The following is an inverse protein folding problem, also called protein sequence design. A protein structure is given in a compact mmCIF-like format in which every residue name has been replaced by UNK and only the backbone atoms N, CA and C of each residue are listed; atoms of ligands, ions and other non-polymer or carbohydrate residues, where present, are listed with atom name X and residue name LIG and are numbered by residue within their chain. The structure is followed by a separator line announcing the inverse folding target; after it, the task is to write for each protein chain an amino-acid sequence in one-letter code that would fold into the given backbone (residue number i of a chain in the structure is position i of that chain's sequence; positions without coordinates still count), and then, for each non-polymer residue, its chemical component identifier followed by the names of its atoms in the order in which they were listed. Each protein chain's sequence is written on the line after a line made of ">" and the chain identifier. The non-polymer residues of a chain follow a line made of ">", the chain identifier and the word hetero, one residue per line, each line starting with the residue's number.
data_IF_859471320306
#
_entry.id   IF_859471320306
#
_cell.length_a   1.000
_cell.length_b   1.000
_cell.length_c   1.000
_cell.angle_alpha   90.00
_cell.angle_beta   90.00
_cell.angle_gamma   90.00
#
_symmetry.space_group_name_H-M   'P 1'
#
loop_
_entity.id
_entity.type
_entity.pdbx_description
1 polymer ?
#
# COMPACT_ATOMS: atom_id res chain seq x y z
N UNK A 1 18.20 -18.34 -37.02
CA UNK A 1 18.29 -16.94 -36.54
C UNK A 1 17.89 -16.84 -35.23
N UNK A 2 19.18 -16.54 -34.72
CA UNK A 2 19.50 -16.23 -33.08
C UNK A 2 18.17 -15.66 -32.28
N UNK A 3 18.58 -16.32 -31.18
CA UNK A 3 17.88 -16.09 -29.96
C UNK A 3 17.93 -14.94 -29.65
N UNK A 4 17.01 -14.17 -29.12
CA UNK A 4 17.29 -12.88 -28.02
C UNK A 4 16.50 -13.23 -27.17
N UNK A 5 18.02 -13.71 -25.97
CA UNK A 5 18.04 -13.85 -25.15
C UNK A 5 17.89 -12.55 -24.11
N UNK A 6 16.71 -12.40 -23.59
CA UNK A 6 16.05 -11.31 -22.57
C UNK A 6 16.58 -11.98 -21.56
N UNK A 7 17.56 -11.27 -20.86
CA UNK A 7 18.28 -10.89 -19.50
C UNK A 7 17.00 -10.53 -18.28
N UNK A 8 16.75 -12.15 -17.98
CA UNK A 8 15.88 -12.46 -16.36
C UNK A 8 17.02 -11.37 -15.23
N UNK A 9 16.69 -9.96 -15.31
CA UNK A 9 16.98 -9.78 -13.89
C UNK A 9 15.76 -10.19 -12.99
N UNK A 10 15.53 -11.34 -12.06
CA UNK A 10 15.37 -11.63 -11.08
C UNK A 10 15.36 -10.64 -10.14
N UNK A 11 14.03 -10.07 -10.25
CA UNK A 11 14.40 -9.34 -8.83
C UNK A 11 13.98 -10.43 -7.27
N UNK A 12 14.54 -9.75 -6.53
CA UNK A 12 14.72 -11.24 -5.91
C UNK A 12 12.92 -11.22 -5.12
N UNK A 13 12.91 -12.43 -4.78
CA UNK A 13 11.53 -12.99 -3.66
C UNK A 13 10.34 -13.12 -4.04
N UNK A 14 10.33 -13.67 -5.19
CA UNK A 14 8.89 -14.62 -5.21
C UNK A 14 8.61 -15.55 -3.83
N UNK A 15 9.30 -16.57 -3.24
CA UNK A 15 8.70 -17.15 -2.67
C UNK A 15 7.55 -16.82 -1.70
N UNK A 16 6.66 -17.35 -2.37
CA UNK A 16 4.75 -16.65 -1.35
C UNK A 16 4.01 -15.80 -1.92
N UNK A 17 3.97 -15.32 -3.31
CA UNK A 17 3.12 -15.10 -3.58
C UNK A 17 1.78 -15.31 -4.16
N UNK A 18 0.78 -14.73 -3.46
CA UNK A 18 -0.56 -15.02 -3.75
C UNK A 18 -1.09 -14.12 -4.56
N UNK A 19 -1.49 -15.01 -6.02
CA UNK A 19 -1.49 -14.29 -6.98
C UNK A 19 -3.24 -13.72 -6.52
N UNK A 20 -3.97 -14.13 -5.67
CA UNK A 20 -5.50 -13.67 -5.48
C UNK A 20 -5.33 -12.07 -4.83
N UNK A 21 -4.49 -12.06 -4.03
CA UNK A 21 -3.83 -10.48 -3.45
C UNK A 21 -3.28 -9.43 -3.92
N UNK A 22 -2.14 -10.60 -4.95
CA UNK A 22 -0.79 -9.84 -5.67
C UNK A 22 -0.95 -9.59 -6.98
N UNK A 23 -1.84 -8.46 -7.68
CA UNK A 23 -2.43 -8.74 -9.10
C UNK A 23 -1.40 -8.56 -10.08
N UNK A 24 -1.62 -9.02 -11.24
CA UNK A 24 -0.66 -8.53 -12.28
C UNK A 24 -0.59 -7.37 -12.73
N UNK A 25 0.16 -6.37 -12.32
CA UNK A 25 0.92 -4.93 -13.05
C UNK A 25 1.33 -5.48 -14.19
N UNK A 26 1.71 -4.64 -15.19
CA UNK A 26 1.89 -4.16 -16.77
C UNK A 26 3.55 -3.55 -16.12
N UNK A 27 3.38 -2.72 -15.63
CA UNK A 27 4.97 -2.20 -14.98
C UNK A 27 5.18 -3.27 -13.96
N UNK A 28 7.04 -2.85 -14.28
CA UNK A 28 7.60 -4.38 -12.86
C UNK A 28 7.84 -3.69 -11.95
N UNK A 29 8.19 -2.13 -12.16
CA UNK A 29 8.25 -1.36 -10.06
C UNK A 29 7.00 -1.66 -9.73
N UNK A 30 5.67 -1.98 -9.84
CA UNK A 30 4.71 -2.23 -9.19
C UNK A 30 4.42 -3.60 -9.07
N UNK A 31 5.78 -4.65 -9.37
CA UNK A 31 5.04 -6.16 -9.12
C UNK A 31 5.94 -6.82 -7.83
N UNK A 32 5.65 -5.99 -6.40
CA UNK A 32 6.77 -5.81 -5.69
C UNK A 32 5.25 -7.38 -4.59
N UNK A 33 5.71 -7.45 -3.79
CA UNK A 33 5.05 -8.78 -3.07
C UNK A 33 5.47 -8.33 -1.69
N UNK A 34 4.62 -8.40 -0.43
CA UNK A 34 4.82 -8.42 1.12
C UNK A 34 6.04 -9.39 1.22
N UNK A 35 6.48 -10.18 0.35
CA UNK A 35 7.64 -11.33 0.81
C UNK A 35 6.49 -12.48 1.93
N UNK A 36 5.73 -12.36 2.44
CA UNK A 36 5.40 -13.13 3.75
C UNK A 36 4.55 -14.53 2.60
N UNK A 37 4.15 -15.53 3.49
CA UNK A 37 3.73 -16.12 3.21
C UNK A 37 1.97 -16.52 3.31
N UNK A 38 1.27 -16.54 2.30
CA UNK A 38 0.29 -16.50 2.14
C UNK A 38 -0.80 -15.90 3.53
N UNK A 39 -0.49 -16.81 4.09
CA UNK A 39 -1.51 -16.90 5.75
C UNK A 39 -0.95 -15.66 6.24
N UNK A 40 0.40 -15.36 6.44
CA UNK A 40 0.89 -13.77 6.61
C UNK A 40 0.53 -12.68 6.28
N UNK A 41 0.25 -12.76 4.99
CA UNK A 41 0.33 -11.43 3.95
C UNK A 41 -0.27 -10.23 5.15
N UNK A 42 0.75 -9.40 4.50
CA UNK A 42 0.27 -7.99 5.32
C UNK A 42 -0.68 -7.38 4.96
N UNK A 43 -1.68 -7.80 4.14
CA UNK A 43 -3.49 -7.47 4.24
C UNK A 43 -4.21 -8.22 5.51
N UNK A 44 -3.82 -9.43 5.87
CA UNK A 44 -4.58 -9.68 6.73
C UNK A 44 -4.49 -9.21 8.19
N UNK A 45 -3.09 -8.33 8.17
CA UNK A 45 -2.73 -7.77 9.44
C UNK A 45 -4.02 -6.99 10.24
N UNK A 46 -4.53 -7.26 11.33
CA UNK A 46 -5.43 -6.50 11.90
C UNK A 46 -5.06 -4.90 11.83
N UNK A 47 -3.88 -4.61 12.03
CA UNK A 47 -4.03 -2.97 11.58
C UNK A 47 -4.11 -2.34 10.17
N UNK A 48 -4.22 -3.21 9.05
CA UNK A 48 -4.74 -2.89 7.63
C UNK A 48 -6.71 -2.60 8.15
N UNK A 49 -6.92 -3.44 8.36
CA UNK A 49 -8.01 -3.03 8.65
C UNK A 49 -8.62 -1.82 9.69
N UNK A 50 -7.78 -1.59 10.62
CA UNK A 50 -8.18 -0.85 11.60
C UNK A 50 -7.51 0.79 11.90
N UNK A 51 -6.24 1.13 11.15
CA UNK A 51 -6.14 1.80 10.82
C UNK A 51 -5.72 2.41 9.32
N UNK A 52 -5.24 1.60 8.52
CA UNK A 52 -5.02 1.67 7.06
C UNK A 52 -6.30 2.03 6.05
N UNK A 53 -7.11 1.32 6.74
CA UNK A 53 -8.57 1.15 5.91
C UNK A 53 -9.73 1.50 6.47
N UNK A 54 -9.71 1.77 8.08
CA UNK A 54 -10.74 2.29 8.67
C UNK A 54 -11.36 3.61 8.34
N UNK A 55 -12.62 3.37 7.94
CA UNK A 55 -13.26 4.83 7.53
C UNK A 55 -13.14 6.17 8.01
N UNK A 56 -13.51 5.58 9.57
CA UNK A 56 -13.08 6.45 10.72
C UNK A 56 -12.19 7.20 10.55
N UNK A 57 -10.88 6.93 10.33
CA UNK A 57 -9.54 7.12 10.21
C UNK A 57 -9.37 7.92 9.54
N UNK A 58 -9.92 7.67 7.67
CA UNK A 58 -10.00 8.31 6.89
C UNK A 58 -10.65 9.33 6.61
N UNK A 59 -11.68 9.60 7.15
CA UNK A 59 -12.60 10.91 7.22
C UNK A 59 -12.02 11.62 8.23
N UNK A 60 -11.42 11.04 9.33
CA UNK A 60 -10.81 12.23 10.47
C UNK A 60 -9.56 12.60 9.64
N UNK A 61 -8.60 11.99 9.01
CA UNK A 61 -8.11 12.97 7.92
C UNK A 61 -8.20 13.51 6.64
N UNK A 62 -9.30 13.67 6.28
CA UNK A 62 -10.16 14.83 5.24
C UNK A 62 -10.57 15.99 6.28
N UNK A 63 -11.37 15.32 6.67
CA UNK A 63 -11.46 16.23 7.99
C UNK A 63 -10.55 17.67 8.32
N UNK A 64 -9.28 17.03 8.96
CA UNK A 64 -8.31 17.76 9.35
C UNK A 64 -7.57 18.27 8.44
N UNK A 65 -7.08 17.80 6.64
CA UNK A 65 -6.73 18.79 5.79
C UNK A 65 -7.81 19.47 5.64
N UNK A 66 -8.93 19.47 5.59
CA UNK A 66 -10.50 20.34 5.36
C UNK A 66 -10.16 21.55 6.49
N UNK A 67 -10.15 21.38 7.47
CA UNK A 67 -9.93 22.59 8.61
C UNK A 67 -8.48 23.35 8.59
N UNK A 68 -7.46 22.47 8.43
CA UNK A 68 -6.14 23.42 8.17
C UNK A 68 -6.33 23.69 6.75
N UNK A 69 -6.16 23.01 5.61
CA UNK A 69 -5.80 23.96 4.19
C UNK A 69 -7.08 24.17 3.47
N UNK A 70 -8.13 23.64 3.84
CA UNK A 70 -9.39 24.34 3.18
C UNK A 70 -9.26 23.70 2.17
N UNK A 71 -8.83 22.42 1.67
CA UNK A 71 -9.32 21.25 0.84
C UNK A 71 -10.34 20.67 0.62
N UNK A 72 -11.54 21.23 -0.18
CA UNK A 72 -12.45 20.59 0.02
C UNK A 72 -12.78 19.49 -1.28
N UNK A 73 -13.69 18.70 -0.92
CA UNK A 73 -13.93 17.52 -2.17
C UNK A 73 -15.61 17.84 -2.15
N UNK A 74 -15.35 18.12 -3.34
CA UNK A 74 -16.84 18.63 -3.89
C UNK A 74 -17.72 17.22 -4.80
N UNK A 75 -16.98 16.38 -5.11
CA UNK A 75 -17.44 14.86 -5.73
C UNK A 75 -17.28 13.74 -5.46
N UNK A 76 -17.71 12.99 -5.28
CA UNK A 76 -17.80 11.46 -4.46
C UNK A 76 -16.61 10.68 -5.08
N UNK A 77 -16.18 11.44 -6.61
CA UNK A 77 -14.92 10.42 -6.86
C UNK A 77 -13.51 11.33 -6.40
N UNK A 78 -13.67 12.40 -5.68
CA UNK A 78 -12.52 13.33 -4.97
C UNK A 78 -12.21 13.02 -3.53
N UNK A 79 -14.02 12.19 -3.09
CA UNK A 79 -13.48 11.84 -1.60
C UNK A 79 -12.98 10.45 -2.02
N UNK A 80 -12.89 9.46 -2.88
CA UNK A 80 -12.75 8.26 -3.12
C UNK A 80 -11.36 8.34 -3.33
N UNK A 81 -10.84 9.22 -4.07
CA UNK A 81 -9.04 9.86 -4.43
C UNK A 81 -8.50 10.11 -3.14
N UNK A 82 -9.43 10.74 -2.12
CA UNK A 82 -8.43 10.99 -1.19
C UNK A 82 -8.44 10.23 -0.02
N UNK A 83 -9.20 9.28 0.36
CA UNK A 83 -9.07 7.99 0.81
C UNK A 83 -8.11 7.32 -0.02
N UNK A 84 -7.86 6.89 -0.87
CA UNK A 84 -6.93 6.24 -1.68
C UNK A 84 -5.89 6.84 -1.16
N UNK A 85 -5.40 8.04 -1.29
CA UNK A 85 -4.06 8.52 -0.96
C UNK A 85 -3.77 8.47 0.93
N UNK A 86 -4.45 8.86 1.29
CA UNK A 86 -5.00 8.68 2.59
C UNK A 86 -4.63 7.34 3.07
N UNK A 87 -5.20 6.21 2.37
CA UNK A 87 -4.38 5.12 3.33
C UNK A 87 -3.45 4.95 2.57
N UNK A 88 -2.71 5.03 1.31
CA UNK A 88 -1.64 4.70 0.83
C UNK A 88 -0.50 5.26 1.41
N UNK A 89 -0.54 6.55 2.45
CA UNK A 89 0.08 7.19 2.98
C UNK A 89 0.18 6.48 4.51
N UNK A 90 -1.02 6.01 5.22
CA UNK A 90 -0.97 5.55 6.47
C UNK A 90 -0.46 4.11 6.30
N UNK A 91 -0.48 3.28 5.13
CA UNK A 91 0.58 2.03 5.27
C UNK A 91 1.70 2.11 4.69
N UNK A 92 2.09 3.33 4.19
CA UNK A 92 3.76 3.59 4.93
C UNK A 92 3.96 3.96 6.14
N UNK A 93 3.66 4.76 6.60
CA UNK A 93 3.30 5.35 7.67
C UNK A 93 3.67 4.00 9.07
N UNK A 94 2.89 2.80 8.75
CA UNK A 94 2.74 1.92 9.87
C UNK A 94 3.46 0.70 9.15
N UNK A 95 3.73 0.33 7.53
CA UNK A 95 5.45 -0.25 7.34
C UNK A 95 6.75 0.42 7.62
N UNK A 96 6.94 1.29 7.69
CA UNK A 96 7.97 2.28 8.80
C UNK A 96 8.23 2.13 10.10
N UNK A 97 7.50 2.23 10.72
CA UNK A 97 6.50 1.84 12.10
C UNK A 97 7.50 0.52 13.05
N UNK A 98 7.06 -0.44 11.60
CA UNK A 98 7.22 -1.44 12.27
C UNK A 98 8.81 -2.21 11.79
N UNK A 99 9.27 -1.58 11.18
CA UNK A 99 10.78 -1.97 10.53
C UNK A 99 11.49 -0.84 11.11
N UNK A 100 11.41 0.04 12.01
CA UNK A 100 12.34 0.74 13.05
C UNK A 100 12.34 0.23 14.35
N UNK A 101 13.02 -0.75 14.49
CA UNK A 101 13.25 -1.41 16.03
C UNK A 101 13.07 0.16 17.59
N UNK A 102 13.82 0.66 17.25
CA UNK A 102 13.66 1.61 18.01
C UNK A 102 13.15 3.05 18.11
N UNK A 103 12.98 3.82 19.30
CA UNK A 103 12.38 4.95 19.59
C UNK A 103 13.95 6.34 19.12
N UNK A 104 13.89 6.44 18.38
CA UNK A 104 14.74 7.17 18.11
C UNK A 104 15.13 7.39 16.23
N UNK A 105 13.77 7.12 15.63
CA UNK A 105 13.20 7.64 13.86
C UNK A 105 12.17 8.40 15.22
#
# INVERSE_FOLDING_TARGET
>A
MAEASKSTMSVPANRGRDEKKCPQYERVEDRVCCGMVPELCSSHRPEMTLSVLDRMTLYSQQQYQQDVFSFYADTLEDVNKFFRHAAYRQFTILMHENNCPSMLC
#
